data_IF_825824908173
#
_entry.id   IF_825824908173
#
_cell.length_a   1.000
_cell.length_b   1.000
_cell.length_c   1.000
_cell.angle_alpha   90.00
_cell.angle_beta   90.00
_cell.angle_gamma   90.00
#
_symmetry.space_group_name_H-M   'P 1'
#
loop_
_entity.id
_entity.type
_entity.pdbx_description
1 polymer ?
#
# COMPACT_ATOMS: atom_id res chain seq x y z
N UNK A 1 -15.27 -11.31 -5.09
CA UNK A 1 -15.43 -9.97 -6.03
C UNK A 1 -13.73 -9.29 -5.71
N UNK A 2 -13.12 -8.68 -6.42
CA UNK A 2 -11.68 -8.18 -6.08
C UNK A 2 -12.15 -6.62 -5.37
N UNK A 3 -11.23 -6.65 -4.45
CA UNK A 3 -11.10 -5.43 -3.55
C UNK A 3 -9.78 -4.94 -3.99
N UNK A 4 -9.41 -3.44 -3.66
CA UNK A 4 -8.74 -2.53 -3.93
C UNK A 4 -7.72 -2.13 -2.59
N UNK A 5 -6.54 -2.07 -2.42
CA UNK A 5 -5.64 -2.43 -1.85
C UNK A 5 -4.71 -1.14 -1.72
N UNK A 6 -4.17 -0.40 -0.67
CA UNK A 6 -3.28 0.16 -0.74
C UNK A 6 -2.04 -0.21 -0.38
N UNK A 7 -1.03 -0.10 -1.50
CA UNK A 7 0.45 -0.65 -1.48
C UNK A 7 1.52 0.23 -1.19
N UNK A 8 1.95 0.20 -0.10
CA UNK A 8 3.12 0.94 0.27
C UNK A 8 4.13 0.14 -0.44
N UNK A 9 5.33 0.54 -1.46
CA UNK A 9 6.52 0.44 -1.57
C UNK A 9 7.70 1.65 -1.24
N UNK A 10 8.40 0.79 -0.58
CA UNK A 10 9.78 1.23 0.23
C UNK A 10 11.38 1.29 -0.45
N UNK A 11 11.68 2.52 -0.45
CA UNK A 11 13.14 2.35 -0.88
C UNK A 11 14.08 1.21 -0.10
N UNK A 12 13.73 0.57 1.13
CA UNK A 12 14.64 -0.19 1.49
C UNK A 12 13.33 -1.71 1.95
N UNK A 13 13.52 -2.90 1.45
CA UNK A 13 12.96 -4.06 2.39
C UNK A 13 11.58 -4.15 1.21
N UNK A 14 10.79 -4.74 1.37
CA UNK A 14 9.61 -5.48 0.61
C UNK A 14 8.24 -4.22 1.08
N UNK A 15 7.09 -4.36 -0.10
CA UNK A 15 6.48 -3.38 -0.05
C UNK A 15 5.19 -4.30 0.91
N UNK A 16 4.37 -3.59 1.19
CA UNK A 16 3.42 -4.05 2.21
C UNK A 16 1.98 -3.78 2.06
N UNK A 17 1.27 -4.09 2.19
CA UNK A 17 -0.32 -3.21 2.29
C UNK A 17 -0.72 -3.17 3.40
N UNK A 18 -1.21 -1.90 3.60
CA UNK A 18 -2.32 -1.46 4.78
C UNK A 18 -3.34 -2.21 5.43
N UNK A 19 -3.12 -2.77 6.76
CA UNK A 19 -4.19 -3.95 6.78
C UNK A 19 -5.13 -2.86 6.92
N UNK A 20 -6.53 -3.42 7.35
CA UNK A 20 -7.83 -2.76 7.44
C UNK A 20 -8.10 -1.76 6.47
N UNK A 21 -7.60 -1.91 5.31
CA UNK A 21 -8.10 -0.89 4.88
C UNK A 21 -8.48 -1.29 2.89
N UNK A 22 -9.48 -1.63 2.64
CA UNK A 22 -10.00 -2.64 1.53
C UNK A 22 -10.66 -1.42 0.91
N UNK A 23 -11.32 -1.38 -0.74
CA UNK A 23 -12.29 -0.71 -1.09
C UNK A 23 -12.72 -1.29 -2.55
N UNK A 24 -14.24 -1.03 -2.98
CA UNK A 24 -14.68 -1.86 -3.62
C UNK A 24 -14.52 -1.35 -4.90
N UNK A 25 -13.62 -0.39 -5.66
CA UNK A 25 -13.13 0.20 -7.10
C UNK A 25 -11.91 1.34 -6.69
N UNK A 26 -11.40 0.80 -7.71
CA UNK A 26 -9.65 1.85 -7.48
C UNK A 26 -10.01 2.96 -7.71
N UNK A 27 -11.43 3.87 -7.98
CA UNK A 27 -11.42 5.20 -7.38
C UNK A 27 -11.76 5.36 -6.30
N UNK A 28 -12.26 4.58 -5.44
CA UNK A 28 -11.90 4.67 -4.17
C UNK A 28 -10.85 4.78 -3.23
N UNK A 29 -9.99 3.83 -3.75
CA UNK A 29 -8.51 3.98 -3.11
C UNK A 29 -8.19 5.30 -3.81
N UNK A 30 -7.98 5.53 -4.91
CA UNK A 30 -7.49 6.55 -5.44
C UNK A 30 -7.57 8.04 -4.55
N UNK A 31 -8.95 8.03 -4.33
CA UNK A 31 -9.34 9.75 -3.83
C UNK A 31 -8.72 8.94 -2.12
N UNK A 32 -8.69 8.08 -1.61
CA UNK A 32 -8.23 7.98 -0.44
C UNK A 32 -7.01 8.84 -0.30
N UNK A 33 -5.93 7.39 -1.24
CA UNK A 33 -4.72 7.89 -0.92
C UNK A 33 -3.93 9.19 -1.94
N UNK A 34 -5.14 10.11 -2.47
CA UNK A 34 -4.89 11.30 -2.67
C UNK A 34 -5.10 12.37 -1.68
N UNK A 35 -5.95 12.14 -0.73
CA UNK A 35 -6.29 13.02 0.22
C UNK A 35 -5.33 13.46 1.65
N UNK A 36 -5.05 14.32 1.50
CA UNK A 36 -3.92 15.07 2.12
C UNK A 36 -3.85 14.62 3.80
N UNK A 37 -5.79 14.47 4.24
CA UNK A 37 -5.90 14.28 5.49
C UNK A 37 -6.13 12.98 5.92
N UNK A 38 -5.55 11.94 4.87
CA UNK A 38 -5.21 10.61 5.21
C UNK A 38 -3.74 10.33 4.87
N UNK A 39 -2.95 11.19 5.13
CA UNK A 39 -1.35 11.16 4.91
C UNK A 39 -1.12 10.55 6.18
N UNK A 40 -1.48 11.37 6.95
CA UNK A 40 -0.80 10.70 8.75
C UNK A 40 -1.25 9.45 9.00
N UNK A 41 -2.49 8.94 8.47
CA UNK A 41 -2.95 7.77 9.06
C UNK A 41 -2.20 6.51 8.19
N UNK A 42 -1.20 7.12 6.89
CA UNK A 42 -0.25 6.32 5.94
C UNK A 42 0.79 6.53 6.66
N UNK A 43 1.66 7.43 7.44
CA UNK A 43 2.69 7.40 7.51
C UNK A 43 2.78 6.40 9.28
N UNK A 44 2.04 6.62 10.04
CA UNK A 44 1.48 5.58 11.42
C UNK A 44 1.75 4.63 10.51
N UNK A 45 1.19 3.88 9.91
CA UNK A 45 1.24 2.49 8.85
C UNK A 45 2.65 2.11 8.41
N UNK A 46 3.15 3.07 8.00
CA UNK A 46 4.36 2.75 7.89
C UNK A 46 5.15 2.51 8.88
N UNK A 47 5.19 3.38 9.99
CA UNK A 47 6.10 3.25 10.79
C UNK A 47 5.47 2.23 11.88
N UNK A 48 4.27 1.52 11.71
CA UNK A 48 4.18 0.18 12.54
C UNK A 48 4.93 -0.81 11.74
N UNK A 49 5.14 -0.97 10.08
CA UNK A 49 5.49 -1.63 9.74
C UNK A 49 7.13 -1.98 9.35
N UNK A 50 7.87 -0.69 9.44
CA UNK A 50 8.62 -0.36 8.55
C UNK A 50 10.08 0.59 9.89
N UNK A 51 9.58 0.71 10.51
CA UNK A 51 9.96 1.82 11.32
C UNK A 51 10.28 3.50 10.61
N UNK A 52 10.74 4.02 11.61
CA UNK A 52 11.27 5.63 11.05
C UNK A 52 12.09 5.75 10.40
N UNK A 53 13.10 4.60 9.44
CA UNK A 53 14.35 4.76 8.91
C UNK A 53 14.05 4.36 7.73
N UNK A 54 12.89 4.16 7.17
CA UNK A 54 12.61 4.24 6.05
C UNK A 54 11.84 5.12 5.17
N UNK A 55 12.07 4.83 3.57
CA UNK A 55 11.74 6.37 2.90
C UNK A 55 10.88 5.48 1.78
N UNK A 56 9.09 6.21 1.53
CA UNK A 56 8.47 5.69 1.11
C UNK A 56 9.14 5.99 -0.60
N UNK A 57 9.09 5.18 -1.09
CA UNK A 57 8.94 5.21 -2.82
C UNK A 57 7.49 5.47 -3.39
N UNK A 58 7.00 4.73 -3.09
CA UNK A 58 5.27 5.39 -4.01
C UNK A 58 4.17 4.82 -3.00
N UNK A 59 3.21 4.68 -3.59
CA UNK A 59 1.72 4.22 -2.57
C UNK A 59 0.86 3.80 -3.86
N UNK A 60 0.33 2.91 -3.93
CA UNK A 60 -0.46 2.32 -5.06
C UNK A 60 -1.71 1.41 -4.86
N UNK A 61 -2.51 1.77 -5.67
CA UNK A 61 -3.88 0.93 -5.52
C UNK A 61 -3.62 -0.25 -6.63
N UNK A 62 -4.05 -1.48 -5.53
CA UNK A 62 -3.76 -3.10 -6.21
C UNK A 62 -4.86 -3.71 -5.94
N UNK A 63 -5.08 -4.52 -6.71
CA UNK A 63 -5.98 -6.30 -6.56
C UNK A 63 -5.36 -6.64 -5.33
N UNK A 64 -6.11 -7.38 -4.57
CA UNK A 64 -5.52 -8.66 -4.35
C UNK A 64 -5.03 -9.89 -4.80
N UNK A 65 -5.10 -9.91 -6.23
CA UNK A 65 -4.29 -10.73 -6.97
C UNK A 65 -2.41 -9.93 -6.80
N UNK A 66 -2.92 -8.89 -7.90
CA UNK A 66 -1.57 -7.99 -7.66
C UNK A 66 -0.69 -8.00 -6.94
N UNK A 67 -1.64 -7.88 -5.43
CA UNK A 67 -0.51 -7.62 -3.42
C UNK A 67 0.14 -9.07 -3.83
N UNK A 68 -0.49 -10.44 -4.03
CA UNK A 68 0.32 -11.38 -3.79
C UNK A 68 1.62 -11.30 -4.75
N UNK A 69 1.46 -11.03 -6.32
CA UNK A 69 2.70 -10.64 -6.80
C UNK A 69 3.46 -10.08 -6.33
N UNK A 70 3.24 -8.68 -5.81
CA UNK A 70 4.22 -8.25 -5.03
C UNK A 70 4.72 -8.67 -4.08
N UNK A 71 4.07 -8.98 -3.06
CA UNK A 71 4.25 -9.50 -1.66
C UNK A 71 5.32 -11.25 -2.19
N UNK A 72 5.15 -11.42 -3.14
CA UNK A 72 6.56 -12.95 -3.43
C UNK A 72 7.51 -12.33 -3.93
N UNK A 73 8.04 -10.80 -3.64
CA UNK A 73 9.23 -10.92 -4.61
C UNK A 73 9.05 -10.08 -5.84
N UNK A 74 7.65 -9.81 -6.12
CA UNK A 74 8.23 -9.17 -7.40
C UNK A 74 8.44 -9.95 -8.93
N UNK A 75 8.80 -11.46 -8.36
CA UNK A 75 9.53 -11.82 -9.25
C UNK A 75 8.40 -12.30 -10.42
N UNK A 76 8.12 -12.02 -11.24
CA UNK A 76 7.17 -12.70 -11.89
C UNK A 76 7.51 -13.73 -12.64
N UNK A 77 7.63 -13.59 -13.07
CA UNK A 77 8.23 -14.10 -14.01
C UNK A 77 8.15 -14.49 -14.64
#
# INVERSE_FOLDING_TARGET
MMKWLILIALTQGNPFTVPNKSFDTEDDCVQYVSDLSNADELAIEVIAHAGFNVTVAGVYCVTTQERKRYESGGKEI
#
